data_IF_885702261262
#
_entry.id   IF_885702261262
#
_cell.length_a   1.000
_cell.length_b   1.000
_cell.length_c   1.000
_cell.angle_alpha   90.00
_cell.angle_beta   90.00
_cell.angle_gamma   90.00
#
_symmetry.space_group_name_H-M   'P 1'
#
loop_
_entity.id
_entity.type
_entity.pdbx_description
1 polymer ?
#
# COMPACT_ATOMS: atom_id res chain seq x y z
N UNK A 1 -3.25 -15.21 32.12
CA UNK A 1 -3.32 -13.98 31.24
C UNK A 1 -3.73 -14.34 30.44
N UNK A 2 -4.69 -13.81 29.50
CA UNK A 2 -4.31 -13.48 28.16
C UNK A 2 -3.31 -12.41 27.57
N UNK A 3 -2.86 -12.45 26.10
CA UNK A 3 -1.86 -11.43 26.21
C UNK A 3 -1.94 -11.02 24.57
N UNK A 4 -2.31 -9.58 24.76
CA UNK A 4 -2.70 -9.36 23.39
C UNK A 4 -0.97 -8.47 22.87
N UNK A 5 -0.36 -8.84 21.60
CA UNK A 5 0.62 -8.22 21.16
C UNK A 5 0.37 -7.46 19.70
N UNK A 6 1.42 -6.49 19.69
CA UNK A 6 1.32 -5.08 18.54
C UNK A 6 2.41 -4.96 18.31
N UNK A 7 2.90 -4.49 17.08
CA UNK A 7 4.23 -3.88 16.81
C UNK A 7 4.01 -2.21 17.19
N UNK A 8 4.53 -1.25 17.76
CA UNK A 8 4.40 0.22 17.69
C UNK A 8 4.99 1.00 16.78
N UNK A 9 4.72 2.07 16.29
CA UNK A 9 5.73 2.99 15.61
C UNK A 9 5.08 4.26 16.60
N UNK A 10 6.17 4.93 16.98
CA UNK A 10 5.80 6.25 17.80
C UNK A 10 5.38 7.44 16.94
N UNK A 11 4.45 8.42 17.05
CA UNK A 11 4.56 9.83 16.78
C UNK A 11 5.88 10.64 16.44
N UNK A 12 6.35 10.99 15.46
CA UNK A 12 7.41 11.50 14.72
C UNK A 12 8.76 10.47 14.30
N UNK A 13 8.38 9.68 14.08
CA UNK A 13 9.28 8.81 13.63
C UNK A 13 8.73 8.70 11.64
N UNK A 14 10.07 8.98 11.16
CA UNK A 14 10.09 9.20 10.21
C UNK A 14 11.01 10.47 9.49
N UNK A 15 11.22 10.97 8.28
CA UNK A 15 11.89 12.07 7.89
C UNK A 15 10.77 13.24 8.38
N UNK A 16 11.45 14.93 8.02
CA UNK A 16 10.95 15.78 8.54
C UNK A 16 10.19 15.95 9.81
N UNK A 17 8.40 15.59 9.79
CA UNK A 17 7.45 15.77 10.94
C UNK A 17 7.15 14.28 11.44
N UNK A 18 7.79 13.31 10.72
CA UNK A 18 7.47 11.59 10.15
C UNK A 18 6.11 11.54 10.52
N UNK A 19 5.73 10.85 11.35
CA UNK A 19 4.88 10.03 11.53
C UNK A 19 4.19 11.32 12.08
N UNK A 20 2.45 11.30 11.67
CA UNK A 20 1.78 12.48 12.52
C UNK A 20 1.26 12.13 13.81
N UNK A 21 1.11 11.00 13.65
CA UNK A 21 0.29 10.36 14.90
C UNK A 21 0.64 8.53 15.02
N UNK A 22 0.53 8.21 16.30
CA UNK A 22 0.89 7.13 16.63
C UNK A 22 0.30 5.43 15.38
N UNK A 23 1.05 4.78 15.01
CA UNK A 23 0.65 3.68 14.28
C UNK A 23 1.12 2.05 14.43
N UNK A 24 -0.29 1.35 15.49
CA UNK A 24 0.48 -0.12 15.80
C UNK A 24 -0.02 -1.06 14.26
N UNK A 25 0.96 -2.00 14.29
CA UNK A 25 0.19 -2.76 13.24
C UNK A 25 0.27 -4.29 14.41
N UNK A 26 -0.85 -4.98 13.91
CA UNK A 26 -1.53 -6.01 14.24
C UNK A 26 -1.55 -7.13 13.86
N UNK A 27 -0.82 -8.73 14.02
CA UNK A 27 -1.21 -9.56 13.50
C UNK A 27 -2.60 -10.30 14.42
N UNK A 28 -3.61 -10.64 12.88
CA UNK A 28 -5.17 -10.81 13.67
C UNK A 28 -4.65 -12.41 14.71
N UNK A 29 -3.89 -13.30 14.23
CA UNK A 29 -3.37 -14.15 14.96
C UNK A 29 -3.23 -13.57 16.43
N UNK A 30 -2.61 -12.71 16.50
CA UNK A 30 -2.31 -12.41 18.07
C UNK A 30 -3.55 -11.96 18.76
N UNK A 31 -4.52 -11.43 18.24
CA UNK A 31 -5.99 -11.07 18.66
C UNK A 31 -7.12 -11.83 19.05
N UNK A 32 -6.97 -12.81 18.06
CA UNK A 32 -7.54 -14.69 18.09
C UNK A 32 -6.71 -15.62 18.77
N UNK A 33 -5.58 -15.43 19.29
CA UNK A 33 -5.26 -16.41 20.79
C UNK A 33 -5.60 -14.86 21.73
N UNK A 34 -5.23 -14.04 21.61
CA UNK A 34 -5.66 -13.14 23.18
C UNK A 34 -7.42 -13.18 23.36
N UNK A 35 -8.15 -14.05 22.71
CA UNK A 35 -9.34 -14.51 23.02
C UNK A 35 -10.43 -12.82 22.48
N UNK A 36 -9.87 -11.99 21.90
CA UNK A 36 -10.51 -10.93 21.62
C UNK A 36 -11.08 -11.19 20.01
N UNK A 37 -12.15 -10.39 19.38
CA UNK A 37 -12.16 -9.85 17.86
C UNK A 37 -11.27 -8.42 18.31
N UNK A 38 -10.97 -7.79 16.25
CA UNK A 38 -10.58 -6.82 15.86
C UNK A 38 -11.17 -5.60 16.39
N UNK A 39 -11.58 -5.38 16.87
CA UNK A 39 -13.05 -4.31 17.58
C UNK A 39 -12.20 -4.08 18.95
N UNK A 40 -12.47 -4.80 20.15
CA UNK A 40 -12.22 -4.95 21.47
C UNK A 40 -10.64 -5.26 21.06
N UNK A 41 -9.99 -5.42 20.59
CA UNK A 41 -8.12 -5.14 20.18
C UNK A 41 -8.15 -4.01 20.09
N UNK A 42 -8.63 -3.03 19.54
CA UNK A 42 -8.15 -1.94 18.77
C UNK A 42 -8.39 -0.81 19.77
N UNK A 43 -10.06 -1.02 21.03
CA UNK A 43 -10.10 -0.03 22.16
C UNK A 43 -9.51 -0.30 23.43
N UNK A 44 -8.46 -1.96 23.23
CA UNK A 44 -7.63 -2.11 24.33
C UNK A 44 -6.14 -1.43 23.55
N UNK A 45 -6.11 -1.38 22.72
CA UNK A 45 -4.48 -0.76 21.73
C UNK A 45 -4.88 0.87 22.65
N UNK A 46 -6.18 1.50 21.67
CA UNK A 46 -6.27 2.66 22.32
C UNK A 46 -6.07 3.28 23.87
N UNK A 47 -6.67 2.15 24.60
CA UNK A 47 -6.82 2.66 25.59
C UNK A 47 -5.42 2.69 26.50
N UNK A 48 -4.13 1.59 26.17
CA UNK A 48 -2.73 1.31 26.41
C UNK A 48 -2.24 2.72 25.77
N UNK A 49 -2.24 3.03 24.64
CA UNK A 49 -1.35 4.09 23.87
C UNK A 49 -1.88 5.87 24.86
N UNK A 50 -3.66 5.86 24.38
CA UNK A 50 -4.34 7.23 24.93
C UNK A 50 -4.15 8.36 24.51
N UNK A 51 -3.19 8.04 23.56
CA UNK A 51 -2.65 9.25 22.35
C UNK A 51 -3.19 9.26 20.72
N UNK A 52 -3.38 9.97 19.67
CA UNK A 52 -3.82 9.36 18.29
C UNK A 52 -2.70 8.71 18.16
N UNK A 53 -3.99 7.69 17.29
CA UNK A 53 -3.21 6.43 16.79
C UNK A 53 -4.10 5.98 15.64
N UNK A 54 -3.75 5.19 14.45
CA UNK A 54 -3.63 4.81 13.74
C UNK A 54 -3.57 3.25 13.97
N UNK A 55 -4.16 2.17 13.73
CA UNK A 55 -4.36 0.76 13.84
C UNK A 55 -4.63 -0.09 12.97
N UNK A 56 -3.78 -0.84 12.35
CA UNK A 56 -3.82 -1.91 11.49
C UNK A 56 -3.36 -3.40 11.34
N UNK A 57 -4.00 -3.72 11.45
CA UNK A 57 -5.25 -5.13 11.56
C UNK A 57 -4.48 -5.95 10.12
N UNK A 58 -3.86 -6.77 10.30
CA UNK A 58 -3.45 -7.61 9.17
C UNK A 58 -3.67 -9.52 9.33
N UNK A 59 -4.23 -9.90 8.50
CA UNK A 59 -3.74 -11.41 8.64
C UNK A 59 -2.52 -11.56 7.67
N UNK A 60 -1.51 -12.11 7.68
CA UNK A 60 -0.26 -12.62 7.49
C UNK A 60 -0.58 -13.79 6.08
N UNK A 61 -1.31 -15.05 6.83
CA UNK A 61 -1.97 -15.61 5.74
C UNK A 61 -2.89 -15.36 4.66
N UNK A 62 -3.62 -14.15 4.44
CA UNK A 62 -4.33 -13.72 3.59
C UNK A 62 -3.58 -13.17 2.29
N UNK A 63 -4.18 -12.73 1.58
CA UNK A 63 -3.49 -12.24 0.23
C UNK A 63 -4.56 -10.70 -0.39
N UNK A 64 -4.09 -9.78 -0.76
CA UNK A 64 -4.44 -8.41 -1.62
C UNK A 64 -3.96 -8.24 -2.46
N UNK A 65 -3.98 -7.22 -3.40
CA UNK A 65 -3.99 -6.70 -4.36
C UNK A 65 -2.94 -4.56 -4.09
N UNK A 66 -2.04 -4.73 -4.41
CA UNK A 66 -1.32 -3.92 -4.34
C UNK A 66 -2.10 -2.67 -5.59
N UNK A 67 -2.20 -1.08 -5.05
CA UNK A 67 -2.69 -0.32 -6.62
C UNK A 67 -1.96 -0.85 -7.91
N UNK A 68 -0.92 -1.08 -8.01
CA UNK A 68 -0.15 -1.78 -9.04
C UNK A 68 -0.93 -3.13 -9.91
N UNK A 69 -1.52 -3.79 -9.08
CA UNK A 69 -2.28 -4.67 -9.36
C UNK A 69 -1.60 -5.81 -8.86
N UNK A 70 -0.30 -5.99 -8.26
CA UNK A 70 0.62 -6.95 -7.62
C UNK A 70 -0.22 -7.84 -6.68
N UNK A 71 0.12 -9.08 -6.99
CA UNK A 71 -0.31 -9.85 -6.12
C UNK A 71 0.30 -9.75 -4.59
N UNK A 72 -0.35 -9.55 -3.15
CA UNK A 72 0.20 -9.50 -1.69
C UNK A 72 0.34 -10.56 -1.35
N UNK A 73 1.14 -11.10 -0.37
CA UNK A 73 0.87 -11.85 0.55
C UNK A 73 0.76 -11.32 1.81
N UNK A 74 -0.15 -11.42 2.62
CA UNK A 74 -0.56 -10.33 3.86
C UNK A 74 -1.44 -9.31 3.79
N UNK A 75 -2.74 -9.58 4.15
CA UNK A 75 -3.39 -8.28 4.04
C UNK A 75 -4.28 -7.61 5.18
N UNK A 76 -4.62 -6.81 4.98
CA UNK A 76 -5.37 -5.89 6.04
C UNK A 76 -6.79 -6.69 5.83
N UNK A 77 -6.95 -6.84 7.26
CA UNK A 77 -8.53 -7.41 7.87
C UNK A 77 -9.85 -6.43 8.27
N UNK A 78 -8.42 -5.23 8.81
CA UNK A 78 -9.40 -4.06 9.87
C UNK A 78 -8.14 -2.86 10.25
N UNK A 79 -8.87 -2.10 10.13
CA UNK A 79 -8.26 -0.88 10.30
C UNK A 79 -8.86 0.38 11.03
N UNK A 80 -8.75 1.09 12.27
CA UNK A 80 -9.39 1.90 13.47
C UNK A 80 -7.90 3.25 13.68
N UNK A 81 -8.72 4.14 14.24
CA UNK A 81 -8.37 5.48 14.52
C UNK A 81 -8.47 5.28 16.16
N UNK A 82 -7.92 5.77 16.72
CA UNK A 82 -7.92 6.38 18.26
C UNK A 82 -6.93 7.21 18.62
N UNK A 83 -7.99 8.12 19.60
CA UNK A 83 -7.17 9.14 20.79
C UNK A 83 -8.03 9.40 21.91
N UNK A 84 -7.11 9.78 22.78
CA UNK A 84 -7.25 9.79 24.04
C UNK A 84 -8.08 8.68 25.05
N UNK A 85 -7.56 7.74 24.50
CA UNK A 85 -8.25 6.19 24.93
C UNK A 85 -9.28 5.67 24.26
N UNK A 86 -9.66 6.29 23.53
CA UNK A 86 -11.25 6.09 22.60
C UNK A 86 -10.86 5.26 21.11
N UNK A 87 -12.30 4.69 20.74
CA UNK A 87 -12.34 4.85 19.38
C UNK A 87 -13.83 5.39 19.22
N UNK A 88 -13.82 6.13 18.45
CA UNK A 88 -15.01 6.75 17.72
C UNK A 88 -16.20 5.65 17.69
N UNK A 89 -17.48 5.42 17.64
CA UNK A 89 -18.09 4.10 17.64
C UNK A 89 -18.48 4.14 16.28
N UNK A 90 -18.91 5.23 15.74
CA UNK A 90 -19.68 5.27 14.35
C UNK A 90 -18.26 5.12 13.21
N UNK A 91 -17.32 6.02 13.39
CA UNK A 91 -16.03 6.70 12.44
C UNK A 91 -15.16 5.82 12.73
N UNK A 92 -14.78 5.29 14.40
CA UNK A 92 -13.48 4.86 14.38
C UNK A 92 -13.05 3.54 14.08
N UNK A 93 -13.46 3.01 13.23
CA UNK A 93 -13.40 1.78 12.81
C UNK A 93 -13.88 0.90 11.59
N UNK A 94 -13.43 -0.08 10.86
CA UNK A 94 -13.80 -0.62 9.57
C UNK A 94 -13.32 -2.05 9.36
N UNK A 95 -14.00 -2.99 9.27
CA UNK A 95 -13.64 -4.37 8.36
C UNK A 95 -13.19 -4.37 6.94
N UNK A 96 -12.11 -4.52 6.51
CA UNK A 96 -11.96 -4.91 5.27
C UNK A 96 -13.05 -5.98 4.61
N UNK A 97 -13.47 -6.16 3.29
CA UNK A 97 -14.04 -6.88 2.89
C UNK A 97 -13.29 -8.22 2.24
N UNK A 98 -13.51 -9.45 2.71
CA UNK A 98 -13.16 -10.53 1.94
C UNK A 98 -14.02 -10.93 0.58
N UNK A 99 -13.25 -11.72 -0.51
CA UNK A 99 -13.78 -12.09 -1.85
C UNK A 99 -13.23 -13.56 -1.94
N UNK A 100 -13.49 -14.07 -2.82
CA UNK A 100 -13.42 -15.32 -3.66
C UNK A 100 -12.99 -14.89 -4.49
N UNK A 101 -11.96 -14.99 -5.49
CA UNK A 101 -11.45 -15.17 -6.39
C UNK A 101 -12.42 -15.67 -7.38
N UNK A 102 -13.11 -15.62 -8.68
CA UNK A 102 -13.41 -16.53 -9.93
C UNK A 102 -13.29 -16.53 -11.05
N UNK A 103 -13.84 -17.17 -11.34
CA UNK A 103 -13.13 -17.06 -12.87
C UNK A 103 -13.71 -15.90 -14.09
N UNK A 104 -15.23 -15.49 -13.90
CA UNK A 104 -15.46 -14.60 -14.05
C UNK A 104 -15.42 -13.11 -13.90
N UNK A 105 -14.50 -13.18 -12.56
CA UNK A 105 -13.98 -11.91 -12.16
C UNK A 105 -12.52 -11.79 -13.22
N UNK A 106 -12.56 -12.40 -13.40
CA UNK A 106 -11.17 -12.43 -14.31
C UNK A 106 -11.26 -11.67 -16.11
N UNK A 107 -12.49 -11.21 -16.10
CA UNK A 107 -12.68 -10.62 -17.44
C UNK A 107 -13.01 -9.34 -16.92
N UNK A 108 -12.96 -9.17 -15.82
CA UNK A 108 -12.98 -7.25 -15.65
C UNK A 108 -11.67 -6.78 -14.66
N UNK A 109 -10.92 -7.84 -14.15
CA UNK A 109 -10.04 -7.89 -13.04
C UNK A 109 -8.87 -8.36 -13.35
N UNK A 110 -8.22 -8.63 -14.55
CA UNK A 110 -7.35 -9.42 -15.00
C UNK A 110 -6.08 -9.92 -14.35
N UNK A 111 -5.65 -9.31 -13.46
CA UNK A 111 -4.48 -9.47 -12.84
C UNK A 111 -4.57 -10.19 -11.41
N UNK A 112 -6.22 -10.40 -11.07
CA UNK A 112 -6.53 -11.70 -10.00
C UNK A 112 -5.82 -12.94 -10.29
N UNK A 113 -5.84 -13.27 -11.70
CA UNK A 113 -5.39 -14.36 -12.68
C UNK A 113 -4.27 -14.41 -11.75
N UNK A 114 -3.42 -13.71 -10.88
CA UNK A 114 -2.27 -13.82 -10.10
C UNK A 114 -2.27 -15.00 -8.82
N UNK A 115 -3.72 -14.36 -8.13
CA UNK A 115 -4.26 -15.14 -7.32
C UNK A 115 -4.86 -16.70 -7.62
N UNK A 116 -5.98 -16.10 -8.64
CA UNK A 116 -6.30 -17.49 -8.76
C UNK A 116 -5.39 -18.60 -9.37
N UNK A 117 -4.31 -18.70 -10.03
CA UNK A 117 -3.22 -19.67 -10.50
C UNK A 117 -2.93 -19.77 -9.42
N UNK A 118 -2.35 -18.80 -8.80
CA UNK A 118 -0.97 -19.05 -7.51
C UNK A 118 -1.53 -19.88 -5.91
N UNK A 119 -2.44 -18.88 -5.52
CA UNK A 119 -3.69 -19.29 -4.12
C UNK A 119 -4.72 -19.22 -4.42
N UNK A 120 -5.76 -20.30 -5.21
CA UNK A 120 -6.83 -19.96 -5.07
C UNK A 120 -7.69 -20.47 -3.96
N UNK A 121 -6.85 -20.80 -2.90
CA UNK A 121 -7.57 -20.79 -1.61
C UNK A 121 -7.48 -20.46 -1.10
N UNK A 122 -7.07 -18.95 -0.99
CA UNK A 122 -6.64 -17.72 -0.19
C UNK A 122 -7.76 -16.75 -0.40
N UNK A 123 -8.48 -16.17 0.42
CA UNK A 123 -9.27 -15.38 0.61
C UNK A 123 -8.52 -14.05 -0.06
N UNK A 124 -8.87 -12.78 -0.50
CA UNK A 124 -8.60 -11.77 -1.15
C UNK A 124 -9.72 -10.80 -0.45
N UNK A 125 -8.54 -9.66 0.70
CA UNK A 125 -9.04 -9.19 1.13
C UNK A 125 -8.97 -7.51 0.48
N UNK A 126 -9.85 -7.14 0.45
CA UNK A 126 -10.14 -6.10 -0.12
C UNK A 126 -10.61 -4.61 0.48
N UNK A 127 -10.99 -3.66 -0.01
CA UNK A 127 -11.05 -2.22 0.90
C UNK A 127 -12.78 -2.71 1.69
N UNK A 128 -13.25 -1.42 2.65
CA UNK A 128 -14.65 -2.34 3.39
C UNK A 128 -15.49 -2.03 1.93
N UNK A 129 -16.74 -2.81 2.88
CA UNK A 129 -17.89 -2.60 2.12
C UNK A 129 -18.43 -1.42 1.85
N UNK A 130 -18.92 -0.30 0.55
CA UNK A 130 -19.89 0.83 0.78
C UNK A 130 -20.88 0.65 1.48
N UNK A 131 -21.37 -0.37 2.08
CA UNK A 131 -22.76 0.33 2.93
C UNK A 131 -22.30 0.07 3.93
N UNK A 132 -21.03 -0.42 4.38
CA UNK A 132 -20.66 -0.10 5.63
C UNK A 132 -20.22 0.95 6.12
N UNK A 133 -19.34 1.90 5.25
CA UNK A 133 -18.79 2.97 4.79
C UNK A 133 -19.94 4.42 5.42
N UNK A 134 -19.51 5.07 6.40
CA UNK A 134 -20.35 5.91 6.58
C UNK A 134 -19.58 7.79 6.06
N UNK A 135 -18.15 7.58 5.50
CA UNK A 135 -17.60 8.38 4.52
C UNK A 135 -17.60 7.80 3.36
N UNK A 136 -18.01 8.26 2.26
CA UNK A 136 -18.76 8.44 1.06
C UNK A 136 -17.09 8.35 0.06
N UNK A 137 -16.47 9.03 0.05
CA UNK A 137 -15.15 9.22 -0.99
C UNK A 137 -13.94 8.32 -0.57
N UNK A 138 -13.11 8.73 0.84
CA UNK A 138 -12.49 7.56 1.20
C UNK A 138 -12.92 6.81 2.05
N UNK A 139 -11.69 5.27 1.70
CA UNK A 139 -12.24 4.19 2.76
C UNK A 139 -11.40 5.01 3.93
N UNK A 140 -11.53 5.46 4.79
CA UNK A 140 -10.95 6.01 6.11
C UNK A 140 -12.01 5.91 7.32
N UNK A 141 -11.06 5.81 8.97
CA UNK A 141 -11.85 6.15 10.19
C UNK A 141 -11.03 6.97 10.58
N UNK A 142 -11.77 7.95 11.46
CA UNK A 142 -11.90 8.88 12.19
C UNK A 142 -11.93 8.89 13.62
N UNK A 143 -11.24 9.27 14.78
CA UNK A 143 -11.33 9.06 16.21
C UNK A 143 -10.34 10.72 16.45
N UNK A 144 -10.98 11.86 17.10
CA UNK A 144 -10.68 13.48 17.54
C UNK A 144 -9.49 13.66 16.51
N UNK A 145 -8.44 13.50 17.19
CA UNK A 145 -7.28 14.17 16.32
C UNK A 145 -6.64 12.86 14.89
N UNK A 146 -7.01 11.38 15.45
CA UNK A 146 -6.54 10.40 14.27
C UNK A 146 -7.59 10.34 13.51
N UNK A 147 -6.39 10.54 11.99
CA UNK A 147 -7.47 9.57 11.19
C UNK A 147 -6.27 9.00 10.37
N UNK A 148 -6.90 7.48 9.60
CA UNK A 148 -6.33 6.24 9.20
C UNK A 148 -7.48 5.92 8.21
N UNK A 149 -6.25 6.36 6.95
CA UNK A 149 -7.39 6.80 5.55
C UNK A 149 -6.81 5.59 4.47
N UNK A 150 -7.38 5.45 3.21
CA UNK A 150 -6.98 4.86 2.00
C UNK A 150 -7.03 2.92 2.74
N UNK A 151 -7.63 2.38 3.94
CA UNK A 151 -7.60 1.20 4.23
C UNK A 151 -5.75 0.85 5.04
N UNK A 152 -5.47 1.75 5.67
CA UNK A 152 -4.71 2.08 6.44
C UNK A 152 -3.26 2.33 5.82
N UNK A 153 -3.76 3.12 4.74
CA UNK A 153 -1.93 2.99 4.01
C UNK A 153 -1.69 5.01 4.02
N UNK A 154 -2.23 5.88 4.78
CA UNK A 154 -2.30 7.06 4.72
C UNK A 154 -2.50 7.41 6.46
N UNK A 155 -1.98 8.24 6.83
CA UNK A 155 -2.11 8.16 8.60
C UNK A 155 -2.19 9.52 8.68
N UNK A 156 -3.10 10.56 9.27
CA UNK A 156 -2.91 12.24 9.12
C UNK A 156 -3.48 12.27 10.61
N UNK A 157 -2.90 13.59 11.09
CA UNK A 157 -3.44 14.25 12.03
C UNK A 157 -4.59 15.33 11.85
N UNK A 158 -5.70 14.91 11.79
CA UNK A 158 -6.53 16.39 11.70
C UNK A 158 -6.45 17.36 12.01
N UNK A 159 -6.17 17.83 12.76
CA UNK A 159 -5.54 18.88 13.67
C UNK A 159 -4.87 19.95 12.74
N UNK A 160 -3.19 19.18 12.78
CA UNK A 160 -2.22 19.70 12.09
C UNK A 160 -2.11 19.69 10.73
N UNK A 161 -2.82 19.07 9.86
CA UNK A 161 -3.27 18.47 8.84
C UNK A 161 -1.85 17.99 8.28
N UNK A 162 -0.78 17.69 8.87
CA UNK A 162 0.03 16.83 8.61
C UNK A 162 0.37 14.88 8.29
N UNK A 163 0.14 14.60 7.07
CA UNK A 163 0.26 13.52 6.79
C UNK A 163 1.42 12.25 6.16
N UNK A 164 0.78 11.33 6.73
CA UNK A 164 2.24 9.80 5.90
C UNK A 164 1.92 9.16 5.28
N UNK A 165 2.42 8.67 4.05
CA UNK A 165 2.23 7.44 3.34
C UNK A 165 2.76 6.53 4.18
N UNK A 166 2.23 5.15 3.94
CA UNK A 166 2.70 3.93 5.16
C UNK A 166 2.13 2.52 3.99
N UNK A 167 2.62 2.42 2.76
CA UNK A 167 2.19 1.28 1.39
C UNK A 167 2.78 0.20 2.08
N UNK A 168 1.52 -0.50 2.09
CA UNK A 168 1.25 -2.15 2.56
C UNK A 168 2.36 -3.08 2.54
N UNK A 169 2.90 -3.06 1.21
CA UNK A 169 4.62 -3.84 1.55
C UNK A 169 5.45 -3.72 2.80
N UNK A 170 5.01 -2.21 3.00
CA UNK A 170 6.44 -1.36 3.91
C UNK A 170 5.62 -1.91 5.41
N UNK A 171 4.81 -1.72 5.22
CA UNK A 171 4.03 -2.45 6.56
C UNK A 171 3.93 -4.11 7.29
N UNK A 172 3.92 -4.46 5.79
CA UNK A 172 4.33 -6.00 5.83
C UNK A 172 5.43 -6.78 6.42
N UNK A 173 6.69 -5.96 5.83
CA UNK A 173 8.12 -5.82 6.28
C UNK A 173 7.91 -5.29 7.84
N UNK A 174 7.67 -4.34 8.34
CA UNK A 174 7.97 -4.06 9.34
C UNK A 174 7.07 -4.59 10.56
N UNK A 175 5.76 -5.17 10.26
CA UNK A 175 5.32 -6.24 11.17
C UNK A 175 6.15 -7.29 11.13
N UNK A 176 6.76 -7.76 10.25
CA UNK A 176 7.37 -8.84 10.17
C UNK A 176 9.08 -8.54 10.94
N UNK A 177 9.37 -7.29 11.39
CA UNK A 177 10.54 -7.17 12.26
C UNK A 177 11.42 -6.87 11.11
N UNK A 178 11.36 -6.97 9.42
CA UNK A 178 12.34 -6.61 8.49
C UNK A 178 12.74 -5.01 8.36
N UNK A 179 13.52 -4.91 7.46
CA UNK A 179 14.04 -3.93 7.16
C UNK A 179 12.60 -2.41 6.32
N UNK A 180 12.95 -1.79 6.06
CA UNK A 180 11.82 -0.54 5.90
C UNK A 180 12.87 0.87 4.87
N UNK A 181 12.25 0.90 4.16
CA UNK A 181 12.68 2.51 3.47
C UNK A 181 11.61 3.97 4.36
N UNK A 182 12.89 4.63 5.05
CA UNK A 182 12.07 6.04 5.24
C UNK A 182 12.50 7.45 4.40
N UNK A 183 11.62 7.83 3.85
CA UNK A 183 12.16 9.24 3.47
C UNK A 183 10.72 10.23 2.77
N UNK A 184 10.96 10.83 1.76
CA UNK A 184 10.04 11.45 1.67
C UNK A 184 9.47 11.08 0.08
N UNK A 185 8.49 11.28 -0.32
CA UNK A 185 7.46 10.53 -1.38
C UNK A 185 8.41 11.66 -2.73
N UNK A 186 8.87 12.96 -2.84
CA UNK A 186 9.68 13.02 -3.63
C UNK A 186 8.62 13.44 -5.37
N UNK A 187 9.41 13.94 -6.28
CA UNK A 187 8.20 13.67 -7.52
C UNK A 187 7.64 12.66 -7.98
N UNK A 188 8.64 11.46 -8.15
CA UNK A 188 8.35 10.05 -8.72
C UNK A 188 6.97 9.40 -8.15
N UNK A 189 7.13 9.52 -6.87
CA UNK A 189 6.16 8.58 -6.11
C UNK A 189 4.76 9.54 -5.89
N UNK A 190 5.02 10.60 -5.73
CA UNK A 190 3.43 11.37 -5.92
C UNK A 190 3.12 11.04 -7.28
N UNK A 191 3.75 11.24 -8.60
CA UNK A 191 3.07 10.86 -9.60
C UNK A 191 2.62 9.35 -10.14
N UNK A 192 3.17 8.62 -9.30
CA UNK A 192 3.11 6.97 -9.63
C UNK A 192 1.82 6.55 -8.86
N UNK A 193 1.55 7.22 -7.63
CA UNK A 193 -0.02 6.80 -6.89
C UNK A 193 -0.91 6.79 -7.65
N UNK A 194 -1.06 7.81 -8.99
CA UNK A 194 -1.85 7.72 -9.84
C UNK A 194 -2.00 6.80 -11.13
N UNK A 195 -1.19 5.61 -10.87
CA UNK A 195 -0.89 4.78 -11.87
C UNK A 195 -1.42 3.65 -11.12
N UNK A 196 -2.58 3.46 -11.21
CA UNK A 196 -3.49 2.30 -10.26
C UNK A 196 -4.48 1.14 -11.08
N UNK A 197 -4.27 0.03 -10.85
CA UNK A 197 -5.63 -0.70 -11.34
C UNK A 197 -6.70 -0.58 -10.58
N UNK A 198 -7.45 -0.03 -10.95
CA UNK A 198 -8.89 -0.24 -10.26
C UNK A 198 -9.47 -1.88 -9.93
N UNK A 199 -10.20 -1.99 -8.94
CA UNK A 199 -10.72 -3.18 -8.09
C UNK A 199 -12.33 -2.88 -8.17
N UNK A 200 -13.19 -3.83 -7.96
CA UNK A 200 -14.05 -3.51 -7.14
C UNK A 200 -14.08 -3.71 -5.23
N UNK A 201 -14.11 -2.45 -5.00
CA UNK A 201 -13.89 -2.27 -3.17
C UNK A 201 -12.43 -2.48 -3.16
N UNK A 202 -11.39 -1.86 -4.06
CA UNK A 202 -10.47 -1.63 -4.20
C UNK A 202 -10.01 -0.87 -2.36
N UNK A 203 -9.10 -0.84 -1.85
CA UNK A 203 -8.11 -0.18 -1.09
C UNK A 203 -8.56 1.36 -1.08
N UNK A 204 -8.00 2.13 -2.11
CA UNK A 204 -8.15 3.06 -2.62
C UNK A 204 -9.04 3.64 -2.88
N UNK A 205 -9.91 2.95 -3.81
CA UNK A 205 -10.99 3.26 -4.98
C UNK A 205 -12.19 2.23 -4.77
N UNK A 206 -13.20 2.61 -4.70
CA UNK A 206 -14.52 1.56 -4.37
C UNK A 206 -15.43 1.24 -5.83
N UNK A 207 -14.67 1.39 -6.71
CA UNK A 207 -15.33 1.31 -7.95
C UNK A 207 -13.81 0.95 -9.11
N UNK A 208 -14.18 0.40 -10.11
CA UNK A 208 -13.52 0.65 -11.30
C UNK A 208 -13.61 1.93 -11.83
N UNK A 209 -12.40 2.97 -12.34
CA UNK A 209 -12.47 3.89 -12.29
C UNK A 209 -11.46 4.32 -13.64
N UNK A 210 -11.10 3.43 -13.49
CA UNK A 210 -9.14 3.31 -14.04
C UNK A 210 -8.71 2.08 -14.87
N UNK A 211 -8.92 2.29 -15.89
CA UNK A 211 -8.06 1.30 -16.90
C UNK A 211 -6.91 1.04 -16.25
N UNK A 212 -5.61 -0.45 -16.23
CA UNK A 212 -4.06 -0.49 -16.51
C UNK A 212 -3.86 0.63 -17.89
N UNK A 213 -3.03 1.19 -17.56
CA UNK A 213 -2.33 2.38 -18.59
C UNK A 213 -2.95 3.41 -18.31
N UNK A 214 -4.28 3.87 -17.65
CA UNK A 214 -4.79 5.19 -17.71
C UNK A 214 -3.77 5.78 -16.39
N UNK A 215 -3.82 7.13 -15.57
CA UNK A 215 -4.09 7.83 -14.44
C UNK A 215 -4.98 8.27 -14.25
N UNK A 216 -5.28 8.10 -12.57
CA UNK A 216 -6.53 8.57 -11.81
C UNK A 216 -6.27 9.75 -11.47
N UNK A 217 -5.30 10.58 -11.07
CA UNK A 217 -4.49 12.18 -10.95
C UNK A 217 -5.05 13.20 -12.34
N UNK A 218 -4.78 12.38 -13.60
CA UNK A 218 -5.04 13.78 -15.04
C UNK A 218 -4.55 14.60 -14.66
N UNK A 219 -3.22 15.17 -13.89
CA UNK A 219 -2.98 16.63 -12.94
C UNK A 219 -1.95 16.83 -14.34
N UNK A 220 -1.05 15.88 -14.86
CA UNK A 220 -0.39 16.06 -16.45
C UNK A 220 1.10 16.39 -15.13
N UNK A 221 2.09 17.71 -15.09
CA UNK A 221 3.25 18.69 -14.78
C UNK A 221 2.80 18.71 -13.19
N UNK A 222 1.48 18.65 -12.33
CA UNK A 222 1.22 19.30 -11.15
C UNK A 222 1.13 17.68 -10.57
N UNK A 223 0.63 16.70 -11.27
CA UNK A 223 1.29 15.02 -10.38
C UNK A 223 2.43 14.69 -9.81
N UNK A 224 3.82 15.43 -9.90
CA UNK A 224 4.96 15.34 -8.92
C UNK A 224 5.12 15.78 -7.83
N UNK A 225 3.68 17.02 -7.82
CA UNK A 225 4.13 18.23 -6.77
C UNK A 225 2.82 18.17 -5.56
N UNK A 226 1.89 16.83 -5.87
CA UNK A 226 0.64 16.70 -4.94
C UNK A 226 1.05 15.88 -3.87
N UNK A 227 1.85 15.40 -3.39
CA UNK A 227 2.31 14.32 -2.32
C UNK A 227 3.93 14.39 -2.28
N UNK A 228 4.31 14.84 -3.03
CA UNK A 228 6.08 15.15 -2.81
C UNK A 228 6.40 15.40 -1.57
N UNK A 229 5.88 16.27 -0.81
CA UNK A 229 6.40 16.80 0.13
C UNK A 229 6.08 16.17 1.02
N UNK A 230 5.19 14.88 1.43
CA UNK A 230 5.01 13.74 2.33
C UNK A 230 6.29 12.74 2.65
N UNK A 231 6.32 12.68 3.91
CA UNK A 231 6.88 11.46 4.48
C UNK A 231 6.83 10.42 4.28
N UNK A 232 6.79 9.29 4.24
CA UNK A 232 6.62 7.75 3.14
C UNK A 232 7.46 6.85 4.15
N UNK A 233 6.93 5.69 4.45
CA UNK A 233 7.36 4.40 5.10
C UNK A 233 7.04 2.94 3.65
N UNK A 234 8.14 2.87 2.97
CA UNK A 234 8.07 1.62 1.70
C UNK A 234 9.10 0.32 2.28
N UNK A 235 8.53 -0.50 1.54
CA UNK A 235 9.39 -2.06 1.43
C UNK A 235 10.59 -1.58 0.83
N UNK A 236 11.58 -2.03 0.94
CA UNK A 236 13.04 -2.22 0.15
C UNK A 236 12.40 -1.99 -1.24
N UNK A 237 13.58 -1.63 -2.14
CA UNK A 237 13.18 -1.30 -3.53
C UNK A 237 13.40 -2.79 -4.05
N UNK A 238 14.28 -3.62 -3.77
CA UNK A 238 14.11 -5.70 -3.84
C UNK A 238 13.16 -5.97 -3.92
N UNK A 239 12.18 -5.81 -2.62
CA UNK A 239 11.09 -6.29 -2.45
C UNK A 239 10.00 -5.92 -3.44
N UNK A 240 10.00 -4.92 -3.73
CA UNK A 240 9.20 -4.03 -4.74
C UNK A 240 9.57 -4.88 -6.35
N UNK A 241 10.76 -4.89 -6.40
CA UNK A 241 10.87 -5.59 -7.59
C UNK A 241 10.63 -7.16 -7.83
N UNK A 242 10.91 -8.00 -6.55
CA UNK A 242 10.27 -9.50 -6.51
C UNK A 242 8.79 -9.65 -6.90
N UNK A 243 8.15 -8.92 -6.19
CA UNK A 243 6.50 -8.92 -6.60
C UNK A 243 6.45 -8.26 -8.24
N UNK A 244 6.89 -7.32 -8.58
CA UNK A 244 6.93 -6.84 -9.85
C UNK A 244 6.95 -8.09 -10.87
N UNK A 245 8.21 -8.93 -10.56
CA UNK A 245 9.12 -10.03 -11.49
C UNK A 245 7.73 -11.09 -11.19
N UNK A 246 7.39 -11.32 -10.13
CA UNK A 246 6.20 -12.58 -10.10
C UNK A 246 5.10 -12.22 -10.82
N UNK A 247 4.72 -10.82 -10.80
CA UNK A 247 2.86 -10.68 -11.39
C UNK A 247 3.71 -10.53 -12.74
N UNK A 248 5.52 -10.33 -13.65
CA UNK A 248 5.14 -10.88 -15.21
C UNK A 248 5.22 -12.22 -15.53
N UNK A 249 5.82 -12.97 -14.51
CA UNK A 249 5.98 -14.48 -14.62
C UNK A 249 4.51 -14.94 -14.79
N UNK A 250 3.27 -14.70 -13.95
CA UNK A 250 2.59 -15.42 -13.71
C UNK A 250 1.59 -14.35 -15.43
N UNK A 251 2.20 -14.33 -16.33
CA UNK A 251 1.58 -13.39 -17.56
C UNK A 251 0.95 -12.25 -17.55
N UNK A 252 1.34 -11.58 -16.32
CA UNK A 252 0.89 -10.00 -16.72
C UNK A 252 1.54 -9.04 -17.50
N UNK A 253 0.94 -8.31 -18.54
CA UNK A 253 1.55 -7.67 -19.21
C UNK A 253 1.29 -6.12 -18.76
N UNK A 254 2.21 -5.08 -18.43
CA UNK A 254 2.53 -3.53 -18.26
C UNK A 254 1.29 -2.48 -19.15
N UNK A 255 0.31 -2.08 -18.38
CA UNK A 255 -0.34 -0.85 -19.26
C UNK A 255 -1.70 -1.89 -19.77
N UNK A 256 -1.99 -3.53 -19.13
CA UNK A 256 -2.78 -4.16 -20.05
C UNK A 256 -3.54 -4.93 -18.87
N UNK A 257 -2.91 -5.57 -18.04
CA UNK A 257 -3.50 -6.27 -16.84
C UNK A 257 -2.93 -5.56 -15.72
N UNK A 258 -1.61 -5.09 -15.36
CA UNK A 258 -0.92 -4.29 -14.40
C UNK A 258 -1.02 -2.51 -14.61
N UNK A 259 -0.59 -2.12 -13.59
CA UNK A 259 -0.43 -0.71 -13.66
C UNK A 259 0.70 -0.27 -14.62
N UNK A 260 0.55 1.25 -15.18
CA UNK A 260 1.86 1.77 -15.70
C UNK A 260 2.64 2.38 -14.90
N UNK A 261 2.71 2.01 -13.68
CA UNK A 261 3.82 2.68 -12.67
C UNK A 261 5.11 2.47 -13.16
N UNK A 262 5.75 3.46 -13.05
CA UNK A 262 7.26 3.67 -12.99
C UNK A 262 8.15 2.64 -12.87
N UNK A 263 7.78 2.01 -11.43
CA UNK A 263 8.30 0.60 -11.38
C UNK A 263 8.08 -0.36 -11.71
N UNK A 264 7.19 -0.51 -12.43
CA UNK A 264 6.60 -1.99 -13.33
C UNK A 264 6.91 -1.50 -14.83
N UNK A 265 6.81 -0.15 -15.12
CA UNK A 265 7.44 -0.25 -16.37
C UNK A 265 8.85 -0.11 -16.45
N UNK A 266 9.64 0.00 -15.45
CA UNK A 266 10.94 -0.35 -15.69
C UNK A 266 11.66 -1.07 -15.61
N UNK A 267 11.40 -2.19 -14.67
CA UNK A 267 11.24 -3.71 -14.18
C UNK A 267 11.28 -4.57 -15.53
N UNK A 268 10.27 -4.31 -15.56
CA UNK A 268 9.46 -5.11 -16.85
C UNK A 268 10.19 -5.37 -18.41
N UNK A 269 10.54 -3.31 -18.52
CA UNK A 269 11.94 -3.31 -19.40
C UNK A 269 13.43 -3.65 -19.40
N UNK A 270 13.39 -3.52 -18.07
CA UNK A 270 15.02 -4.26 -17.94
C UNK A 270 15.19 -5.86 -18.16
N UNK A 271 13.80 -6.37 -17.55
CA UNK A 271 13.81 -7.95 -18.29
C UNK A 271 13.90 -8.36 -19.70
N UNK A 272 13.17 -7.21 -20.35
CA UNK A 272 12.90 -7.33 -22.01
C UNK A 272 11.40 -7.91 -21.62
N UNK A 273 10.37 -8.12 -20.81
CA UNK A 273 9.14 -8.32 -21.28
C UNK A 273 8.35 -7.40 -21.69
N UNK A 274 7.37 -7.88 -22.57
CA UNK A 274 6.51 -6.94 -23.26
C UNK A 274 5.85 -5.93 -22.21
N UNK A 275 5.03 -4.83 -23.07
CA UNK A 275 5.01 -3.46 -22.54
C UNK A 275 3.66 -3.21 -23.63
N UNK A 276 2.54 -2.84 -23.12
CA UNK A 276 1.58 -2.13 -24.04
C UNK A 276 1.37 -0.91 -24.36
N UNK A 277 2.51 -0.58 -25.09
CA UNK A 277 2.60 1.71 -24.52
C UNK A 277 1.12 1.93 -25.59
N UNK A 278 0.92 1.42 -26.19
CA UNK A 278 -0.14 1.56 -26.85
C UNK A 278 -1.71 2.17 -26.27
N UNK A 279 -1.50 1.46 -24.86
CA UNK A 279 -2.76 1.53 -23.74
C UNK A 279 -2.54 2.41 -23.02
N UNK A 280 -1.17 2.86 -22.96
CA UNK A 280 -0.70 4.37 -22.14
C UNK A 280 -1.18 5.46 -22.04
N UNK A 281 -2.41 6.24 -22.02
CA UNK A 281 -3.01 7.02 -22.19
C UNK A 281 -2.32 8.23 -22.38
N UNK A 282 -2.97 9.50 -23.04
CA UNK A 282 -1.88 10.99 -23.26
C UNK A 282 -1.91 11.63 -22.11
N UNK A 283 -2.62 11.29 -21.09
CA UNK A 283 -2.28 11.81 -19.86
C UNK A 283 -1.37 11.07 -18.61
N UNK A 284 -1.64 9.71 -18.91
CA UNK A 284 -0.56 8.88 -18.17
C UNK A 284 0.72 9.44 -18.53
N UNK A 285 0.94 8.94 -20.06
CA UNK A 285 2.34 9.93 -20.66
C UNK A 285 3.05 11.33 -20.26
N UNK A 286 1.74 12.17 -19.94
CA UNK A 286 2.28 13.41 -19.36
C UNK A 286 2.73 13.17 -17.98
N UNK A 287 2.44 12.55 -16.83
CA UNK A 287 2.66 12.57 -15.51
C UNK A 287 3.93 11.73 -15.63
N UNK A 288 3.99 10.57 -16.39
CA UNK A 288 5.34 9.39 -16.46
C UNK A 288 7.01 10.74 -16.65
N UNK A 289 6.02 11.35 -17.97
CA UNK A 289 7.19 12.65 -18.66
C UNK A 289 7.80 13.45 -17.71
N UNK A 290 6.64 14.28 -16.81
CA UNK A 290 6.64 14.78 -15.57
C UNK A 290 7.80 14.37 -14.68
N UNK A 291 7.91 13.17 -14.99
CA UNK A 291 9.42 12.94 -13.51
C UNK A 291 10.64 12.29 -14.59
N UNK A 292 10.76 12.30 -15.38
CA UNK A 292 11.61 11.33 -16.64
C UNK A 292 11.38 10.46 -16.77
N UNK A 293 10.37 9.83 -17.03
CA UNK A 293 9.70 8.20 -17.73
C UNK A 293 9.51 8.25 -18.33
N UNK A 294 9.60 8.78 -19.80
CA UNK A 294 9.23 8.83 -21.03
C UNK A 294 8.49 8.00 -21.79
N UNK A 295 7.45 7.17 -21.98
CA UNK A 295 7.02 6.37 -22.67
C UNK A 295 7.34 5.49 -24.11
N UNK A 296 7.37 6.65 -24.70
CA UNK A 296 7.94 6.87 -26.11
C UNK A 296 9.22 6.60 -26.39
N UNK A 297 10.20 7.04 -24.91
CA UNK A 297 11.46 7.14 -25.01
C UNK A 297 12.20 5.34 -24.71
N UNK A 298 11.12 5.29 -23.68
CA UNK A 298 11.85 3.59 -23.19
C UNK A 298 11.17 2.83 -23.91
N UNK A 299 9.92 2.65 -25.07
CA UNK A 299 9.83 2.00 -26.28
C UNK A 299 10.94 1.98 -27.64
N UNK A 300 11.34 3.17 -27.52
CA UNK A 300 12.69 3.14 -28.79
C UNK A 300 13.64 3.01 -28.16
N UNK A 301 13.70 2.10 -26.54
CA UNK A 301 15.18 2.07 -26.56
C UNK A 301 15.04 0.70 -26.13
N UNK A 302 16.73 -0.39 -26.16
CA UNK A 302 16.93 -1.64 -26.41
C UNK A 302 17.03 -1.95 -24.59
N UNK A 303 15.92 -3.04 -24.74
CA UNK A 303 15.75 -3.61 -23.43
C UNK A 303 17.47 -4.15 -22.79
N UNK A 304 17.49 -3.94 -21.81
CA UNK A 304 19.44 -4.96 -21.05
C UNK A 304 18.85 -5.73 -21.17
N UNK A 305 17.85 -6.66 -20.98
CA UNK A 305 17.21 -7.79 -20.94
C UNK A 305 18.38 -8.79 -19.35
N UNK A 306 18.44 -7.74 -18.40
CA UNK A 306 18.64 -8.10 -17.21
C UNK A 306 18.28 -9.61 -17.11
N UNK A 307 18.85 -10.65 -15.96
CA UNK A 307 18.27 -11.69 -15.17
C UNK A 307 17.44 -11.14 -14.04
N UNK A 308 16.40 -12.02 -13.41
CA UNK A 308 15.63 -11.42 -12.63
C UNK A 308 16.61 -10.89 -10.85
N UNK A 309 17.81 -12.00 -11.28
CA UNK A 309 18.50 -12.04 -9.65
C UNK A 309 19.50 -10.46 -9.73
N UNK A 310 19.60 -10.31 -11.06
CA UNK A 310 20.04 -9.06 -11.68
C UNK A 310 19.56 -7.70 -11.31
N UNK A 311 18.13 -7.69 -11.52
CA UNK A 311 17.03 -6.41 -11.58
C UNK A 311 16.92 -6.47 -9.94
N UNK A 312 16.60 -7.61 -8.85
CA UNK A 312 16.85 -7.43 -7.90
C UNK A 312 17.89 -6.69 -7.21
N UNK A 313 19.14 -6.98 -7.35
CA UNK A 313 20.46 -6.68 -6.69
C UNK A 313 20.58 -5.46 -7.57
N UNK A 314 20.34 -5.03 -8.70
CA UNK A 314 20.05 -3.41 -9.40
C UNK A 314 18.67 -2.55 -8.73
N UNK A 315 17.94 -3.23 -7.93
CA UNK A 315 16.70 -2.40 -7.61
C UNK A 315 16.35 -0.90 -7.30
N UNK A 316 17.59 -0.60 -6.83
CA UNK A 316 18.19 0.59 -6.18
C UNK A 316 17.49 1.70 -7.54
N UNK A 317 18.64 0.94 -8.45
CA UNK A 317 19.31 1.75 -9.74
C UNK A 317 18.13 2.02 -10.66
N UNK A 318 17.56 0.78 -10.72
CA UNK A 318 16.51 0.51 -11.55
C UNK A 318 14.91 1.42 -11.31
N UNK A 319 14.52 1.21 -9.96
CA UNK A 319 13.59 1.35 -9.61
C UNK A 319 13.64 3.20 -9.43
N UNK A 320 13.01 4.13 -9.71
CA UNK A 320 13.43 5.42 -8.96
C UNK A 320 11.93 5.60 -7.85
N UNK A 321 12.59 7.32 -7.41
CA UNK A 321 11.65 7.66 -6.32
C UNK A 321 12.56 7.32 -4.65
N UNK A 322 11.37 7.73 -4.18
CA UNK A 322 11.68 8.06 -2.55
C UNK A 322 13.36 9.12 -2.34
N UNK A 323 12.92 10.27 -1.88
CA UNK A 323 13.63 11.50 -1.64
C UNK A 323 14.45 10.79 -0.39
N UNK A 324 15.90 11.47 -0.36
CA UNK A 324 16.18 11.26 1.33
C UNK A 324 16.10 9.73 1.65
N UNK A 325 15.89 8.70 0.93
CA UNK A 325 15.56 7.23 1.28
C UNK A 325 16.73 7.24 2.75
N UNK A 326 16.08 6.46 3.71
CA UNK A 326 17.11 5.52 4.15
C UNK A 326 16.68 4.43 4.97
N UNK A 327 17.62 3.02 4.46
CA UNK A 327 17.19 2.05 5.25
C UNK A 327 17.51 1.83 6.41
N UNK A 328 16.45 1.47 6.97
CA UNK A 328 16.24 0.89 8.26
C UNK A 328 15.45 -0.08 8.80
N UNK A 329 16.54 -0.88 10.14
CA UNK A 329 15.81 -1.88 10.87
C UNK A 329 14.30 -2.06 11.53
N UNK A 330 13.61 -2.47 11.81
CA UNK A 330 12.08 -2.19 12.40
C UNK A 330 12.04 -2.14 13.49
N UNK A 331 12.99 -2.46 14.54
CA UNK A 331 13.27 -2.25 15.61
C UNK A 331 13.71 -0.89 16.10
N UNK A 332 14.31 -0.55 14.75
CA UNK A 332 14.93 0.82 14.96
C UNK A 332 13.93 2.13 15.39
N UNK A 333 13.10 1.75 14.64
CA UNK A 333 11.76 2.49 14.88
C UNK A 333 10.80 2.14 15.18
N UNK A 334 10.63 0.90 15.40
CA UNK A 334 9.18 0.90 16.31
C UNK A 334 9.14 -0.38 17.61
N UNK A 335 8.51 -0.81 18.30
CA UNK A 335 8.87 -1.41 19.67
C UNK A 335 7.43 -2.86 19.22
N UNK A 336 7.70 -3.52 19.56
CA UNK A 336 6.84 -4.82 20.20
C UNK A 336 6.41 -4.29 21.50
N UNK A 337 4.87 -4.39 21.64
CA UNK A 337 4.50 -3.84 22.98
C UNK A 337 3.35 -5.30 23.41
N UNK A 338 3.40 -5.70 24.45
CA UNK A 338 2.53 -7.10 25.21
C UNK A 338 1.70 -6.03 25.86
N UNK A 339 0.41 -6.43 25.87
CA UNK A 339 -0.91 -5.83 27.06
C UNK A 339 -1.72 -7.37 27.64
N UNK A 340 -1.35 -7.12 29.02
CA UNK A 340 -2.62 -8.60 29.26
C UNK A 340 -4.09 -7.93 29.23
N UNK A 341 -5.26 -8.94 28.93
CA UNK A 341 -6.39 -8.93 28.29
C UNK A 341 -6.70 -9.58 29.33
#
# INVERSE_FOLDING_TARGET
MAKLKFRLMPKGTGVKTGLPIHLALVDIKDVEKAGLDAKAAAEKIAAEVKEPIAINFFNLDAVTTSSDGLLVRGAPKAFAAGDYGKIHPEFGFLYCKPRKVTEEMLDFEPHLRQIFDKCPEKELMCGPDEAEKLIPLHNAVMTGRAVNNNSGTEVMNSVTMEEMLIPIMGQLELIQGREVLLGLCGGVVSAALAHVVTENFSRSQPRLRCNPGDTIHRSGEHAPKLKAHLPIMVAPKKVLAAYIIEALEAGMVPAREISSAPAVLLVAHALGYTIIWDNITVEAKKELKAINVDPDVLRNTPSPKLTKEQVIEKADEIIPGIEQARLVKADEISKVITIEV
#
